data_IF_327732304322
#
_entry.id   IF_327732304322
#
_cell.length_a   1.000
_cell.length_b   1.000
_cell.length_c   1.000
_cell.angle_alpha   90.00
_cell.angle_beta   90.00
_cell.angle_gamma   90.00
#
_symmetry.space_group_name_H-M   'P 1'
#
loop_
_entity.id
_entity.type
_entity.pdbx_description
1 polymer ?
#
# COMPACT_ATOMS: atom_id res chain seq x y z
N UNK A 1 27.82 -9.72 -24.46
CA UNK A 1 27.66 -9.35 -22.68
C UNK A 1 26.83 -8.27 -22.62
N UNK A 2 25.62 -8.20 -22.29
CA UNK A 2 24.90 -7.58 -22.43
C UNK A 2 25.14 -6.37 -21.15
N UNK A 3 25.41 -5.35 -21.27
CA UNK A 3 25.67 -4.37 -20.34
C UNK A 3 23.66 -4.22 -19.21
N UNK A 4 24.20 -4.76 -18.04
CA UNK A 4 22.76 -4.38 -17.09
C UNK A 4 23.59 -2.80 -16.66
N UNK A 5 22.60 -2.25 -16.88
CA UNK A 5 22.11 -0.80 -16.59
C UNK A 5 21.60 -0.90 -15.04
N UNK A 6 22.54 -1.15 -13.82
CA UNK A 6 22.14 -1.07 -12.89
C UNK A 6 21.08 -0.12 -12.54
N UNK A 7 19.50 0.39 -12.63
CA UNK A 7 18.76 1.36 -11.75
C UNK A 7 18.84 0.99 -10.85
N UNK A 8 19.73 2.28 -10.69
CA UNK A 8 19.69 2.97 -9.02
C UNK A 8 18.31 3.56 -9.22
N UNK A 9 17.62 2.43 -8.29
CA UNK A 9 16.37 3.63 -7.25
C UNK A 9 17.02 4.66 -5.87
N UNK A 10 16.25 5.73 -6.02
CA UNK A 10 16.58 6.93 -5.41
C UNK A 10 15.77 6.73 -4.01
N UNK A 11 15.96 6.33 -2.64
CA UNK A 11 14.66 6.44 -1.41
C UNK A 11 14.39 5.06 -1.32
N UNK A 12 13.43 4.31 -0.72
CA UNK A 12 13.64 2.82 -0.17
C UNK A 12 12.56 2.43 -0.63
N UNK A 13 13.36 0.99 -1.19
CA UNK A 13 12.65 -0.38 -1.90
C UNK A 13 11.90 -1.06 -1.20
N UNK A 14 12.13 -0.59 0.15
CA UNK A 14 10.88 -1.10 1.25
C UNK A 14 10.27 0.28 2.06
N UNK A 15 9.22 -0.13 2.63
CA UNK A 15 8.61 0.67 3.56
C UNK A 15 7.61 0.33 4.99
N UNK A 16 7.62 -0.02 5.94
CA UNK A 16 6.53 -0.64 6.99
C UNK A 16 6.27 1.01 7.84
N UNK A 17 4.74 0.28 7.91
CA UNK A 17 4.12 1.63 8.60
C UNK A 17 3.25 1.12 9.58
N UNK A 18 3.27 1.77 11.13
CA UNK A 18 2.76 1.18 12.30
C UNK A 18 1.63 2.09 12.45
N UNK A 19 0.39 1.43 11.93
CA UNK A 19 -0.67 2.16 12.37
C UNK A 19 -1.64 1.51 13.93
N UNK A 20 -1.41 2.67 14.81
CA UNK A 20 -2.26 2.40 15.90
C UNK A 20 -3.62 2.96 16.54
N UNK A 21 -4.10 2.36 17.51
CA UNK A 21 -5.57 2.79 17.61
C UNK A 21 -6.39 2.07 16.92
N UNK A 22 -5.90 0.48 16.49
CA UNK A 22 -6.88 -0.37 15.77
C UNK A 22 -8.04 -0.72 16.41
N UNK A 23 -8.44 -1.15 18.00
CA UNK A 23 -9.76 -0.89 18.43
C UNK A 23 -10.98 0.35 17.88
N UNK A 24 -10.59 1.88 17.69
CA UNK A 24 -11.55 2.86 17.06
C UNK A 24 -11.08 2.36 16.15
N UNK A 25 -9.96 2.15 15.13
CA UNK A 25 -10.31 2.01 13.72
C UNK A 25 -11.66 1.48 13.22
N UNK A 26 -11.01 0.10 14.12
CA UNK A 26 -12.56 -1.18 13.80
C UNK A 26 -13.95 -0.44 14.08
N UNK A 27 -14.04 0.29 15.13
CA UNK A 27 -15.38 0.31 15.74
C UNK A 27 -16.05 1.36 14.54
N UNK A 28 -14.86 2.50 14.17
CA UNK A 28 -14.99 3.36 13.03
C UNK A 28 -15.92 2.89 11.45
N UNK A 29 -15.35 1.78 11.52
CA UNK A 29 -15.16 1.07 10.32
C UNK A 29 -17.01 0.11 10.44
N UNK A 30 -17.62 0.15 11.34
CA UNK A 30 -18.54 -0.46 11.63
C UNK A 30 -20.12 0.65 11.12
N UNK A 31 -19.73 1.46 11.21
CA UNK A 31 -20.73 2.66 11.14
C UNK A 31 -20.35 3.61 9.05
N UNK A 32 -19.50 3.38 8.57
CA UNK A 32 -18.62 4.05 7.47
C UNK A 32 -17.83 3.76 7.03
N UNK A 33 -16.75 3.78 5.96
CA UNK A 33 -15.57 3.34 5.29
C UNK A 33 -14.40 4.15 6.34
N UNK A 34 -13.90 3.64 7.21
CA UNK A 34 -12.77 4.32 7.97
C UNK A 34 -11.21 4.06 6.71
N UNK A 35 -10.42 5.30 7.42
CA UNK A 35 -9.61 5.31 6.64
C UNK A 35 -8.54 6.18 7.78
N UNK A 36 -7.37 5.82 7.45
CA UNK A 36 -5.91 5.72 7.92
C UNK A 36 -4.88 6.08 6.77
N UNK A 37 -3.60 6.73 7.06
CA UNK A 37 -2.60 6.82 5.95
C UNK A 37 -1.19 7.34 6.67
N UNK A 38 -0.60 6.75 6.23
CA UNK A 38 0.84 6.95 6.86
C UNK A 38 1.42 8.47 6.12
N UNK A 39 2.26 9.01 6.70
CA UNK A 39 3.45 10.00 6.28
C UNK A 39 3.81 9.94 5.02
N UNK A 40 4.05 11.10 3.72
CA UNK A 40 4.94 10.50 2.94
C UNK A 40 6.10 9.97 3.03
N UNK A 41 6.30 8.99 2.50
CA UNK A 41 7.72 8.58 2.16
C UNK A 41 8.29 8.87 0.56
N UNK A 42 9.70 8.67 0.44
CA UNK A 42 9.91 8.01 -1.06
C UNK A 42 10.26 6.67 -1.43
N UNK A 43 9.25 6.08 -2.18
CA UNK A 43 9.19 4.73 -2.38
C UNK A 43 9.91 4.85 -4.09
N UNK A 44 11.35 4.17 -4.48
CA UNK A 44 11.78 4.00 -5.38
C UNK A 44 11.93 5.62 -6.58
N UNK A 45 12.08 6.78 -5.71
CA UNK A 45 12.04 7.98 -6.34
C UNK A 45 10.87 8.56 -6.22
N UNK A 46 9.68 7.75 -6.05
CA UNK A 46 8.54 8.62 -6.20
C UNK A 46 7.84 8.98 -4.40
N UNK A 47 7.59 10.33 -4.47
CA UNK A 47 6.52 10.78 -3.25
C UNK A 47 5.46 9.73 -3.32
N UNK A 48 5.42 9.16 -1.63
CA UNK A 48 4.41 7.80 -2.15
C UNK A 48 3.57 7.61 -0.59
N UNK A 49 2.43 7.40 -0.33
CA UNK A 49 2.05 7.59 0.85
C UNK A 49 1.26 5.83 0.70
N UNK A 50 1.26 5.24 2.35
CA UNK A 50 0.44 4.25 2.10
C UNK A 50 -1.29 4.30 2.92
N UNK A 51 -1.98 3.97 2.63
CA UNK A 51 -3.49 4.17 2.95
C UNK A 51 -4.43 2.88 3.70
N UNK A 52 -4.66 2.82 4.58
CA UNK A 52 -5.88 1.37 4.82
C UNK A 52 -6.90 1.59 4.72
N UNK A 53 -7.89 0.67 4.67
CA UNK A 53 -9.42 1.20 4.93
C UNK A 53 -9.74 0.09 6.06
N UNK A 54 -11.02 0.40 6.34
CA UNK A 54 -11.57 -0.71 7.44
C UNK A 54 -13.31 -0.56 7.23
N UNK A 55 -13.60 -1.29 6.15
CA UNK A 55 -14.84 -1.08 5.18
C UNK A 55 -15.57 -2.66 5.81
N UNK A 56 -17.33 -2.35 5.90
CA UNK A 56 -18.60 -3.44 5.73
C UNK A 56 -18.23 -3.70 4.87
N UNK A 57 -18.56 -5.05 4.11
CA UNK A 57 -19.20 -5.68 2.77
C UNK A 57 -19.81 -6.29 2.87
N UNK A 58 -21.03 -6.62 2.51
CA UNK A 58 -22.24 -7.83 2.80
C UNK A 58 -22.01 -8.40 3.92
N UNK A 59 -21.97 -7.25 5.24
CA UNK A 59 -21.65 -7.58 6.54
C UNK A 59 -20.52 -8.17 7.47
N UNK A 60 -19.79 -8.00 6.04
CA UNK A 60 -17.94 -9.07 6.61
C UNK A 60 -17.28 -7.50 6.83
N UNK A 61 -16.29 -7.22 7.93
CA UNK A 61 -15.69 -5.98 8.10
C UNK A 61 -14.15 -6.64 7.06
N UNK A 62 -13.64 -5.77 6.18
CA UNK A 62 -12.46 -6.24 5.75
C UNK A 62 -11.56 -4.89 5.85
N UNK A 63 -9.78 -4.97 5.92
CA UNK A 63 -9.21 -4.12 5.74
C UNK A 63 -8.56 -4.39 4.44
N UNK A 64 -8.25 -3.34 4.01
CA UNK A 64 -7.97 -2.97 2.76
C UNK A 64 -6.50 -2.03 2.62
N UNK A 65 -5.82 -2.02 1.68
CA UNK A 65 -4.47 -1.81 1.68
C UNK A 65 -4.17 -0.83 0.27
N UNK A 66 -3.50 0.02 0.36
CA UNK A 66 -2.86 0.78 -0.85
C UNK A 66 -2.07 1.65 -0.84
N UNK A 67 -1.32 1.85 -1.75
CA UNK A 67 -0.22 2.30 -2.70
C UNK A 67 -0.90 3.81 -3.13
N UNK A 68 -0.13 5.06 -2.57
CA UNK A 68 -0.88 6.43 -3.00
C UNK A 68 0.23 7.20 -3.42
N UNK A 69 0.47 7.60 -5.06
CA UNK A 69 1.31 8.10 -5.35
C UNK A 69 1.30 9.39 -4.90
N UNK A 70 2.15 10.51 -4.53
CA UNK A 70 1.60 12.07 -4.21
C UNK A 70 2.80 12.79 -5.06
N UNK A 71 2.28 14.09 -5.26
CA UNK A 71 3.37 14.95 -6.05
C UNK A 71 4.45 15.28 -4.89
N UNK A 72 5.57 15.21 -6.13
CA UNK A 72 6.60 14.85 -5.72
C UNK A 72 7.52 16.32 -6.33
N UNK A 73 8.35 17.05 -5.53
CA UNK A 73 9.37 17.94 -6.58
C UNK A 73 10.17 17.30 -7.13
N UNK A 74 10.50 15.90 -7.31
CA UNK A 74 11.10 15.16 -8.46
C UNK A 74 10.45 14.70 -9.10
N UNK A 75 9.09 14.62 -9.60
CA UNK A 75 8.24 14.19 -10.25
C UNK A 75 8.78 14.47 -11.51
N UNK A 76 9.04 15.88 -12.24
CA UNK A 76 9.68 15.68 -13.68
C UNK A 76 11.11 15.39 -14.19
N UNK A 77 11.77 14.45 -13.15
CA UNK A 77 12.92 13.95 -13.60
C UNK A 77 13.03 12.10 -13.23
N UNK A 78 11.16 11.78 -13.12
CA UNK A 78 11.12 10.73 -12.94
C UNK A 78 10.01 10.09 -14.50
N UNK A 79 10.28 8.67 -14.20
CA UNK A 79 9.38 8.04 -15.43
C UNK A 79 8.07 8.11 -15.21
N UNK A 80 7.13 8.41 -16.08
CA UNK A 80 5.77 8.32 -16.06
C UNK A 80 4.94 7.69 -17.15
N UNK A 81 3.85 6.39 -17.08
CA UNK A 81 3.44 6.08 -15.67
C UNK A 81 4.57 5.44 -14.82
N UNK A 82 3.89 5.51 -13.74
CA UNK A 82 4.90 4.11 -12.57
C UNK A 82 4.39 2.67 -13.26
N UNK A 83 5.40 2.19 -13.43
CA UNK A 83 5.30 0.60 -13.47
C UNK A 83 5.94 -0.30 -12.87
N UNK A 84 6.61 0.58 -11.77
CA UNK A 84 7.44 -0.55 -11.12
C UNK A 84 6.97 -1.83 -9.73
N UNK A 85 6.96 -2.99 -10.42
CA UNK A 85 6.12 -3.52 -9.68
C UNK A 85 6.17 -4.08 -8.12
N UNK A 86 5.48 -4.15 -7.48
CA UNK A 86 5.72 -3.85 -6.07
C UNK A 86 4.50 -5.12 -5.21
N UNK A 87 4.53 -5.20 -3.98
CA UNK A 87 4.24 -5.86 -2.80
C UNK A 87 3.71 -5.55 -2.07
N UNK A 88 2.11 -5.58 -1.60
CA UNK A 88 1.75 -4.71 -0.37
C UNK A 88 1.88 -5.82 0.42
N UNK A 89 1.75 -5.49 1.90
CA UNK A 89 2.12 -6.66 3.06
C UNK A 89 1.36 -5.84 3.91
N UNK A 90 0.48 -7.07 4.57
CA UNK A 90 0.05 -6.80 6.02
C UNK A 90 1.42 -7.45 6.99
N UNK A 91 1.76 -7.17 7.70
CA UNK A 91 3.01 -7.91 8.39
C UNK A 91 2.43 -8.31 9.84
N UNK A 92 2.94 -9.64 10.16
CA UNK A 92 3.00 -10.63 11.25
C UNK A 92 3.93 -9.92 11.81
N UNK A 93 3.13 -9.09 13.47
CA UNK A 93 4.52 -9.23 14.34
C UNK A 93 5.69 -9.85 14.62
N UNK A 94 5.49 -11.08 14.58
CA UNK A 94 6.67 -12.13 15.03
C UNK A 94 6.90 -13.32 14.09
N UNK A 95 5.90 -13.38 12.52
CA UNK A 95 6.30 -14.35 12.04
C UNK A 95 5.56 -14.27 10.38
N UNK A 96 7.02 -13.66 10.22
CA UNK A 96 7.24 -13.05 8.43
C UNK A 96 6.23 -14.17 7.28
N UNK A 97 6.55 -15.82 7.58
CA UNK A 97 5.26 -16.63 6.89
C UNK A 97 4.03 -16.50 6.97
N UNK A 98 3.54 -15.60 7.86
CA UNK A 98 2.46 -15.17 7.74
C UNK A 98 1.27 -14.55 7.37
N UNK A 99 2.62 -13.79 6.85
CA UNK A 99 2.30 -12.40 6.09
C UNK A 99 1.49 -12.54 5.38
N UNK A 100 0.15 -11.22 4.71
CA UNK A 100 -0.63 -11.20 4.01
C UNK A 100 -0.13 -10.25 2.89
N UNK A 101 0.03 -10.92 1.80
CA UNK A 101 0.97 -10.23 0.40
C UNK A 101 -0.18 -10.10 -0.85
N UNK A 102 0.27 -9.05 -1.08
CA UNK A 102 -1.00 -8.84 -2.60
C UNK A 102 0.21 -7.64 -3.49
N UNK A 103 0.60 -8.63 -4.35
CA UNK A 103 1.31 -8.09 -5.32
C UNK A 103 1.00 -7.29 -6.85
N UNK A 104 1.45 -6.42 -7.22
CA UNK A 104 1.03 -5.35 -8.28
C UNK A 104 2.44 -5.56 -9.57
N UNK A 105 1.45 -6.59 -10.86
CA UNK A 105 2.86 -6.82 -11.71
C UNK A 105 2.40 -6.61 -12.78
N UNK A 106 0.84 -6.17 -13.15
CA UNK A 106 0.16 -5.97 -14.45
C UNK A 106 -0.65 -4.53 -13.85
N UNK A 107 -0.42 -3.56 -14.62
CA UNK A 107 -0.46 -2.12 -15.02
C UNK A 107 -1.79 -1.67 -15.51
N UNK A 108 -2.22 -2.81 -16.30
CA UNK A 108 -3.17 -2.13 -17.57
C UNK A 108 -4.63 -1.88 -16.92
N UNK A 109 -4.97 -2.95 -16.04
CA UNK A 109 -6.52 -2.23 -15.13
C UNK A 109 -6.26 -0.48 -14.70
N UNK A 110 -4.87 -0.55 -13.95
CA UNK A 110 -5.08 0.99 -13.41
C UNK A 110 -4.68 1.84 -14.25
N UNK A 111 -3.99 1.52 -15.45
CA UNK A 111 -3.42 2.43 -16.34
C UNK A 111 -4.71 3.28 -17.40
N UNK A 112 -5.55 1.91 -17.44
CA UNK A 112 -6.48 2.28 -18.20
C UNK A 112 -8.15 3.49 -17.03
N UNK A 113 -7.56 2.66 -16.05
CA UNK A 113 -8.34 3.10 -14.74
C UNK A 113 -9.15 5.19 -15.32
N UNK A 114 -9.96 5.36 -14.86
CA UNK A 114 -10.37 7.19 -14.92
C UNK A 114 -9.94 7.56 -13.70
N UNK A 115 -9.59 6.34 -12.69
CA UNK A 115 -9.05 7.48 -11.31
C UNK A 115 -7.51 7.86 -11.40
N UNK A 116 -7.04 7.93 -12.25
CA UNK A 116 -5.67 8.37 -12.27
C UNK A 116 -4.25 7.60 -10.77
N UNK A 117 -4.28 5.88 -11.19
CA UNK A 117 -3.76 5.82 -10.02
C UNK A 117 -2.33 5.75 -10.57
N UNK A 118 -1.66 5.61 -11.62
CA UNK A 118 -0.14 5.35 -11.45
C UNK A 118 0.12 6.35 -12.50
N UNK A 119 -0.03 7.60 -12.99
CA UNK A 119 0.11 8.77 -13.73
C UNK A 119 0.88 9.11 -12.99
N UNK A 120 1.53 10.41 -13.76
CA UNK A 120 2.18 11.41 -12.93
C UNK A 120 0.91 12.86 -11.69
N UNK A 121 0.61 12.48 -10.65
CA UNK A 121 0.23 13.84 -9.99
C UNK A 121 0.11 14.37 -10.63
N UNK A 122 -1.32 15.35 -10.80
CA UNK A 122 -1.65 16.75 -11.08
C UNK A 122 -2.22 17.16 -9.64
N UNK A 123 -2.76 16.35 -8.83
CA UNK A 123 -3.14 17.17 -7.28
C UNK A 123 -1.82 16.52 -6.29
N UNK A 124 -2.33 16.89 -5.32
CA UNK A 124 -1.67 16.37 -4.36
C UNK A 124 -1.26 14.76 -3.70
N UNK A 125 -2.08 14.02 -4.29
CA UNK A 125 -2.34 12.31 -4.61
C UNK A 125 -2.66 12.29 -5.52
N UNK A 126 -2.68 10.85 -6.22
CA UNK A 126 -3.69 10.16 -7.00
C UNK A 126 -4.26 8.99 -6.16
N UNK A 127 -5.41 8.63 -6.65
CA UNK A 127 -6.00 7.90 -5.97
C UNK A 127 -5.06 6.29 -5.76
N UNK A 128 -5.33 5.59 -4.62
CA UNK A 128 -4.84 4.63 -4.22
C UNK A 128 -4.78 3.19 -5.11
N UNK A 129 -4.05 2.51 -4.90
CA UNK A 129 -4.40 0.97 -5.68
C UNK A 129 -3.56 0.18 -4.97
N UNK A 130 -4.31 -1.09 -4.95
CA UNK A 130 -4.11 -2.09 -3.95
C UNK A 130 -5.32 -2.72 -4.00
N UNK A 131 -5.67 -3.95 -2.92
CA UNK A 131 -6.25 -4.52 -2.41
C UNK A 131 -7.73 -4.34 -1.63
N UNK A 132 -9.00 -4.01 -1.84
CA UNK A 132 -10.05 -3.43 -0.84
C UNK A 132 -10.29 -4.87 -0.03
N UNK A 133 -10.16 -5.39 -0.36
CA UNK A 133 -10.29 -6.90 0.58
C UNK A 133 -9.10 -7.62 1.15
N UNK A 134 -8.00 -7.44 1.57
CA UNK A 134 -6.65 -7.86 1.63
C UNK A 134 -6.89 -8.68 2.80
N UNK A 135 -7.94 -8.76 3.98
CA UNK A 135 -7.52 -9.38 4.75
C UNK A 135 -9.13 -9.44 5.29
N UNK A 136 -10.24 -10.35 6.39
CA UNK A 136 -10.87 -9.79 7.36
C UNK A 136 -10.38 -9.02 8.67
N UNK A 137 -11.50 -8.54 9.44
CA UNK A 137 -10.48 -8.15 9.54
C UNK A 137 -10.74 -9.12 11.60
N UNK A 138 -11.58 -9.61 11.60
CA UNK A 138 -11.99 -11.05 12.16
C UNK A 138 -10.34 -11.71 12.28
N UNK A 139 -10.07 -12.26 10.93
CA UNK A 139 -8.65 -12.94 11.08
C UNK A 139 -7.47 -12.13 11.14
N UNK A 140 -7.83 -10.70 11.35
CA UNK A 140 -6.51 -10.12 11.83
C UNK A 140 -6.72 -9.72 13.32
N UNK A 141 -7.34 -10.45 14.56
CA UNK A 141 -7.44 -10.02 15.46
C UNK A 141 -7.01 -11.48 15.92
N UNK A 142 -7.89 -13.04 15.26
CA UNK A 142 -7.48 -14.14 15.83
C UNK A 142 -6.54 -14.61 15.25
N UNK A 143 -5.29 -14.19 13.81
CA UNK A 143 -4.05 -14.23 13.72
C UNK A 143 -3.30 -13.95 14.26
N UNK A 144 -3.47 -12.95 15.09
CA UNK A 144 -2.30 -12.42 16.25
C UNK A 144 -1.66 -10.87 15.49
N UNK A 145 -2.08 -10.86 14.30
CA UNK A 145 -2.01 -9.51 13.67
C UNK A 145 -2.46 -8.25 14.13
N UNK A 146 -3.19 -7.97 15.13
CA UNK A 146 -3.43 -6.52 16.03
C UNK A 146 -2.33 -7.08 17.37
N UNK A 147 -1.46 -6.23 17.84
CA UNK A 147 -0.15 -6.07 18.59
C UNK A 147 -0.51 -5.08 19.75
N UNK A 148 -1.18 -5.20 20.64
CA UNK A 148 -1.25 -3.87 22.04
C UNK A 148 -1.98 -2.46 20.53
N UNK A 149 -2.97 -2.99 20.00
CA UNK A 149 -3.56 -1.91 19.76
C UNK A 149 -3.32 -1.39 18.66
N UNK A 150 -2.42 -2.34 17.99
CA UNK A 150 -1.47 -1.59 16.63
C UNK A 150 -1.59 -2.88 15.40
N UNK A 151 -1.06 -2.61 14.37
CA UNK A 151 -0.68 -3.25 13.53
C UNK A 151 0.20 -2.73 12.04
N UNK A 152 0.74 -3.40 11.46
CA UNK A 152 1.81 -3.24 10.66
C UNK A 152 1.34 -3.35 9.26
N UNK A 153 1.58 -2.38 8.30
CA UNK A 153 1.64 -2.78 7.09
C UNK A 153 2.87 -2.17 6.10
N UNK A 154 2.85 -2.66 5.21
CA UNK A 154 4.08 -2.15 4.05
C UNK A 154 3.87 -2.50 2.44
N UNK A 155 4.67 -1.53 2.14
CA UNK A 155 4.98 -1.92 0.89
C UNK A 155 7.10 -2.14 0.45
N UNK A 156 6.92 -3.10 -0.47
CA UNK A 156 7.93 -3.29 -0.98
C UNK A 156 8.16 -3.69 -2.69
N UNK A 157 9.18 -3.32 -3.07
CA UNK A 157 9.97 -3.92 -4.45
C UNK A 157 9.49 -5.26 -4.78
N UNK A 158 9.14 -5.59 -6.19
CA UNK A 158 8.97 -6.94 -6.32
C UNK A 158 9.77 -7.13 -6.99
N UNK A 159 11.01 -7.92 -6.86
CA UNK A 159 12.01 -8.55 -7.29
C UNK A 159 11.60 -8.97 -8.79
N UNK A 160 12.46 -8.69 -9.91
CA UNK A 160 11.95 -9.05 -11.12
C UNK A 160 12.73 -10.68 -10.75
N UNK A 161 11.91 -11.60 -11.48
CA UNK A 161 11.86 -12.78 -11.30
C UNK A 161 12.65 -13.44 -12.30
#
# INVERSE_FOLDING_TARGET
MSNLHRVCFYGSSETIWNIQGFAEFRKEGEGKVATRSSDVFVFCGYSAKLSCEVNKYNNVMYFGLYLRLCQGPRDSLLKWPFTIPYTLILVHPTDEKKNVEFSVTDFDTALQSKFNNFHRPTTAENMGYGKRKLCKVEDLEVRDFVFKDSLCAGVKVRPES
#
